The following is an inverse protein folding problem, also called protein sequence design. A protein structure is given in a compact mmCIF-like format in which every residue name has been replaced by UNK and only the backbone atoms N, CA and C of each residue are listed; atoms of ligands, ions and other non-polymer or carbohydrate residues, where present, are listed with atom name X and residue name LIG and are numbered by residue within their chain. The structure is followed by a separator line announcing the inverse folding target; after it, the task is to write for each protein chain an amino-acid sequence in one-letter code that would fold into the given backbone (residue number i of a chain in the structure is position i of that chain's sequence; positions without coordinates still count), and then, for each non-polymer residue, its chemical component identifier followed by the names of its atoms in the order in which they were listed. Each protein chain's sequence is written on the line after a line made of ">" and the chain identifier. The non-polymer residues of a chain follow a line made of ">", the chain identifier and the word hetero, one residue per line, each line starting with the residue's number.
data_IF_070275056934
#
_entry.id   IF_070275056934
#
_cell.length_a   1.000
_cell.length_b   1.000
_cell.length_c   1.000
_cell.angle_alpha   90.00
_cell.angle_beta   90.00
_cell.angle_gamma   90.00
#
_symmetry.space_group_name_H-M   'P 1'
#
loop_
_entity.id
_entity.type
_entity.pdbx_description
1 polymer ?
#
# COMPACT_ATOMS: atom_id res chain seq x y z
N UNK A 1 -21.11 22.40 22.33
CA UNK A 1 -21.98 21.66 21.27
C UNK A 1 -22.03 21.92 20.32
N UNK A 2 -22.13 23.28 19.44
CA UNK A 2 -22.58 23.87 18.17
C UNK A 2 -21.32 23.42 17.00
N UNK A 3 -20.02 23.75 17.64
CA UNK A 3 -18.98 22.77 16.71
C UNK A 3 -18.70 21.21 16.30
N UNK A 4 -19.56 20.24 17.70
CA UNK A 4 -19.81 19.45 17.01
C UNK A 4 -20.96 18.92 16.25
N UNK A 5 -21.95 19.19 15.88
CA UNK A 5 -22.96 19.28 15.25
C UNK A 5 -22.67 19.93 13.72
N UNK A 6 -22.00 20.72 13.68
CA UNK A 6 -21.14 21.20 12.59
C UNK A 6 -20.32 20.14 11.97
N UNK A 7 -19.74 19.49 12.82
CA UNK A 7 -18.80 18.57 12.38
C UNK A 7 -19.31 17.44 11.77
N UNK A 8 -20.22 16.94 12.24
CA UNK A 8 -21.17 15.59 12.00
C UNK A 8 -22.13 15.73 10.30
N UNK A 9 -22.63 16.85 10.78
CA UNK A 9 -22.90 17.32 8.94
C UNK A 9 -22.49 17.49 8.25
N UNK A 10 -21.00 18.08 8.49
CA UNK A 10 -19.80 17.68 7.16
C UNK A 10 -19.42 16.35 7.15
N UNK A 11 -19.28 15.37 7.87
CA UNK A 11 -18.81 14.28 7.74
C UNK A 11 -19.58 13.41 6.76
N UNK A 12 -21.01 14.01 7.10
CA UNK A 12 -22.24 13.44 6.17
C UNK A 12 -22.45 13.70 5.21
N UNK A 13 -22.27 15.17 4.92
CA UNK A 13 -22.02 15.61 3.71
C UNK A 13 -20.63 15.39 2.60
N UNK A 14 -20.06 14.88 2.62
CA UNK A 14 -18.60 14.39 2.42
C UNK A 14 -18.77 12.49 1.88
N UNK A 15 -19.93 12.59 2.82
CA UNK A 15 -19.65 10.97 3.10
C UNK A 15 -18.97 9.93 2.94
N UNK A 16 -17.61 10.38 4.14
CA UNK A 16 -16.99 10.12 4.91
C UNK A 16 -16.53 8.76 4.87
N UNK A 17 -17.98 7.79 5.41
CA UNK A 17 -17.74 6.66 5.92
C UNK A 17 -17.75 5.77 4.62
N UNK A 18 -18.65 6.29 3.61
CA UNK A 18 -18.99 5.34 2.11
C UNK A 18 -17.41 5.50 1.68
N UNK A 19 -16.90 6.51 1.64
CA UNK A 19 -15.44 6.51 0.06
C UNK A 19 -14.41 5.68 1.53
N UNK A 20 -14.07 5.91 2.88
CA UNK A 20 -13.56 5.13 3.56
C UNK A 20 -14.30 3.43 3.51
N UNK A 21 -15.48 2.71 3.29
CA UNK A 21 -15.72 1.61 3.00
C UNK A 21 -15.30 0.81 1.22
N UNK A 22 -14.98 2.00 0.91
CA UNK A 22 -15.02 1.92 -0.79
C UNK A 22 -13.54 1.44 -0.91
N UNK A 23 -12.66 2.50 -0.08
CA UNK A 23 -11.59 2.54 -0.43
C UNK A 23 -10.75 1.28 0.16
N UNK A 24 -11.32 0.77 1.69
CA UNK A 24 -11.51 -0.45 2.21
C UNK A 24 -11.59 -1.91 1.51
N UNK A 25 -12.66 -1.54 0.48
CA UNK A 25 -13.06 -2.92 -0.70
C UNK A 25 -12.42 -2.94 -1.35
N UNK A 26 -11.73 -1.97 -2.24
CA UNK A 26 -11.14 -1.64 -3.05
C UNK A 26 -9.50 -2.60 -2.54
N UNK A 27 -9.17 -1.56 -1.56
CA UNK A 27 -8.31 -2.09 -0.72
C UNK A 27 -7.89 -4.03 -0.58
N UNK A 28 -9.02 -4.76 -0.17
CA UNK A 28 -9.13 -5.51 0.62
C UNK A 28 -9.10 -6.51 -0.93
N UNK A 29 -9.44 -6.17 -1.82
CA UNK A 29 -9.79 -6.53 -3.16
C UNK A 29 -8.51 -7.58 -3.75
N UNK A 30 -7.29 -5.84 -3.77
CA UNK A 30 -6.39 -6.36 -4.34
C UNK A 30 -5.50 -7.09 -3.59
N UNK A 31 -5.39 -7.08 -2.52
CA UNK A 31 -4.67 -8.27 -1.62
C UNK A 31 -4.61 -9.60 -2.27
N UNK A 32 -5.62 -10.15 -2.79
CA UNK A 32 -5.55 -11.46 -3.59
C UNK A 32 -4.32 -11.37 -4.60
N UNK A 33 -4.45 -10.60 -5.58
CA UNK A 33 -3.29 -10.50 -6.51
C UNK A 33 -1.94 -10.04 -5.67
N UNK A 34 -1.74 -9.26 -5.02
CA UNK A 34 -0.51 -9.09 -4.77
C UNK A 34 0.21 -10.20 -3.50
N UNK A 35 -0.71 -11.07 -2.81
CA UNK A 35 -0.36 -12.16 -2.30
C UNK A 35 0.32 -13.42 -3.04
N UNK A 36 -0.59 -13.22 -4.48
CA UNK A 36 -0.03 -14.37 -5.72
C UNK A 36 1.03 -13.96 -6.30
N UNK A 37 1.57 -11.91 -6.50
CA UNK A 37 2.94 -11.91 -7.12
C UNK A 37 4.01 -12.38 -5.97
N UNK A 38 3.69 -12.25 -4.83
CA UNK A 38 4.78 -12.70 -3.79
C UNK A 38 5.25 -13.63 -3.95
N UNK A 39 4.06 -14.69 -3.62
CA UNK A 39 4.50 -16.21 -3.78
C UNK A 39 5.11 -16.99 -5.16
N UNK A 40 4.41 -15.62 -6.40
CA UNK A 40 4.92 -16.07 -7.68
C UNK A 40 6.73 -15.66 -7.64
N UNK A 41 7.00 -14.48 -7.28
CA UNK A 41 8.84 -14.15 -7.07
C UNK A 41 9.24 -15.20 -6.03
N UNK A 42 8.62 -15.57 -5.06
CA UNK A 42 9.14 -16.63 -4.10
C UNK A 42 9.37 -17.89 -4.31
N UNK A 43 8.94 -18.42 -5.43
CA UNK A 43 8.87 -19.08 -6.09
C UNK A 43 10.13 -19.15 -7.22
N UNK A 44 10.05 -18.05 -7.82
CA UNK A 44 11.45 -18.32 -8.41
C UNK A 44 12.75 -18.12 -7.55
N UNK A 45 12.91 -17.66 -6.00
CA UNK A 45 14.05 -17.71 -5.53
C UNK A 45 14.34 -19.33 -4.58
N UNK A 46 15.30 -19.06 -4.31
CA UNK A 46 16.72 -20.38 -3.84
C UNK A 46 15.45 -20.85 -2.41
N UNK A 47 15.59 -22.27 -2.62
CA UNK A 47 14.80 -22.87 -0.97
C UNK A 47 15.18 -22.14 -0.01
N UNK A 48 16.61 -21.73 0.50
CA UNK A 48 16.99 -21.35 1.68
C UNK A 48 16.23 -19.70 1.93
N UNK A 49 15.77 -19.12 0.83
CA UNK A 49 15.02 -17.84 1.41
C UNK A 49 13.47 -17.90 1.28
N UNK A 50 12.75 -19.15 0.78
CA UNK A 50 11.72 -19.52 0.96
C UNK A 50 11.12 -19.94 2.40
N UNK A 51 12.09 -20.71 2.86
CA UNK A 51 11.94 -21.63 3.89
C UNK A 51 12.38 -20.33 5.06
N UNK A 52 12.94 -19.25 4.78
CA UNK A 52 13.26 -17.97 6.17
C UNK A 52 12.09 -17.32 5.75
N UNK A 53 11.46 -17.19 4.75
CA UNK A 53 10.50 -16.23 4.75
C UNK A 53 9.00 -17.27 5.09
N UNK A 54 8.63 -18.40 5.27
CA UNK A 54 7.81 -18.85 5.80
C UNK A 54 8.05 -19.33 6.99
N UNK A 55 9.15 -19.64 7.62
CA UNK A 55 9.24 -19.17 8.73
C UNK A 55 8.70 -18.21 9.87
N UNK A 56 9.15 -17.05 9.03
CA UNK A 56 9.06 -15.11 9.65
C UNK A 56 7.24 -15.27 9.24
N UNK A 57 6.52 -15.55 8.22
CA UNK A 57 5.34 -15.62 8.36
C UNK A 57 4.85 -16.24 9.30
N UNK A 58 5.32 -17.81 9.51
CA UNK A 58 4.93 -19.03 10.74
C UNK A 58 4.85 -18.16 11.87
N UNK A 59 5.93 -17.46 12.53
CA UNK A 59 5.85 -16.68 13.88
C UNK A 59 5.31 -15.78 14.09
N UNK A 60 4.53 -14.83 12.67
CA UNK A 60 3.99 -13.77 12.90
C UNK A 60 2.00 -13.73 12.95
N UNK A 61 2.05 -14.74 11.88
CA UNK A 61 0.84 -15.25 11.44
C UNK A 61 0.20 -16.38 11.75
N UNK A 62 0.88 -17.21 12.17
CA UNK A 62 0.82 -18.39 12.45
C UNK A 62 1.12 -19.88 11.68
N UNK A 63 0.81 -20.77 12.37
CA UNK A 63 1.23 -22.55 11.67
C UNK A 63 0.29 -23.04 10.84
N UNK A 64 -1.36 -22.24 10.56
CA UNK A 64 -2.21 -22.66 9.51
C UNK A 64 -1.79 -21.55 8.35
N UNK A 65 -1.52 -20.52 8.46
CA UNK A 65 -0.35 -19.31 7.11
C UNK A 65 0.04 -19.85 6.81
N UNK A 66 1.41 -20.33 7.38
CA UNK A 66 2.49 -20.78 7.16
C UNK A 66 2.38 -22.60 6.15
N UNK A 67 1.59 -23.24 6.40
CA UNK A 67 1.41 -24.07 5.88
C UNK A 67 0.28 -24.14 4.55
N UNK A 68 -0.42 -23.76 4.27
CA UNK A 68 -1.32 -23.22 3.45
C UNK A 68 -0.51 -22.18 2.39
N UNK A 69 0.27 -21.43 2.39
CA UNK A 69 1.67 -19.98 1.79
C UNK A 69 2.43 -21.64 1.09
N UNK A 70 3.11 -22.46 1.89
CA UNK A 70 4.13 -23.33 1.55
C UNK A 70 3.01 -24.34 0.71
N UNK A 71 1.82 -24.70 0.87
CA UNK A 71 1.42 -25.45 -0.43
C UNK A 71 1.08 -25.42 -1.78
N UNK A 72 0.67 -24.04 -1.61
CA UNK A 72 0.69 -23.07 -2.81
C UNK A 72 1.82 -22.67 -4.02
N UNK A 73 3.33 -22.11 -3.04
CA UNK A 73 4.59 -22.32 -3.32
C UNK A 73 4.93 -23.45 -4.46
N UNK A 74 4.43 -24.26 -3.81
CA UNK A 74 4.89 -26.32 -3.96
C UNK A 74 4.06 -26.54 -5.08
N UNK A 75 2.64 -25.87 -5.61
CA UNK A 75 2.23 -25.98 -6.70
C UNK A 75 2.60 -25.18 -7.70
N UNK A 76 3.11 -23.82 -7.80
CA UNK A 76 4.02 -23.16 -8.65
C UNK A 76 4.88 -23.82 -8.98
N UNK A 77 6.04 -23.92 -8.32
CA UNK A 77 7.18 -25.26 -9.14
C UNK A 77 6.65 -25.89 -9.59
N UNK A 78 5.88 -27.00 -9.37
CA UNK A 78 5.25 -27.95 -10.44
C UNK A 78 4.88 -27.54 -12.08
N UNK A 79 4.60 -26.00 -12.07
CA UNK A 79 4.49 -26.18 -14.03
C UNK A 79 4.59 -24.28 -14.30
N UNK A 80 5.67 -24.57 -14.55
CA UNK A 80 6.80 -23.64 -14.89
C UNK A 80 5.88 -22.24 -15.95
N UNK A 81 4.90 -23.03 -17.20
CA UNK A 81 4.31 -22.50 -18.12
C UNK A 81 3.20 -21.58 -17.51
N UNK A 82 2.67 -22.66 -16.57
CA UNK A 82 1.40 -21.80 -15.71
C UNK A 82 1.49 -20.92 -14.88
N UNK A 83 2.79 -21.27 -14.39
CA UNK A 83 3.28 -20.28 -13.25
C UNK A 83 3.76 -18.80 -14.11
N UNK A 84 4.34 -18.80 -15.27
CA UNK A 84 4.29 -17.42 -15.78
C UNK A 84 3.28 -16.59 -16.34
N UNK A 85 2.51 -17.42 -16.93
CA UNK A 85 0.92 -16.49 -17.77
C UNK A 85 0.06 -15.93 -16.77
N UNK A 86 0.17 -16.72 -15.21
CA UNK A 86 -0.64 -16.79 -13.96
C UNK A 86 0.41 -15.09 -13.63
N UNK A 87 1.44 -15.40 -13.33
CA UNK A 87 2.35 -13.70 -12.62
C UNK A 87 1.99 -13.10 -13.30
N UNK A 88 1.73 -12.62 -14.54
CA UNK A 88 1.92 -11.70 -15.89
C UNK A 88 0.03 -11.24 -15.41
N UNK A 89 -0.64 -12.28 -15.23
CA UNK A 89 -1.97 -11.77 -15.24
C UNK A 89 -2.33 -11.08 -13.90
N UNK A 90 -1.94 -11.88 -12.86
CA UNK A 90 -1.64 -11.37 -11.12
C UNK A 90 -0.96 -10.13 -11.32
N UNK A 91 -0.10 -9.37 -11.56
CA UNK A 91 0.79 -8.07 -12.20
C UNK A 91 0.07 -7.07 -12.44
N UNK A 92 -0.82 -7.52 -13.59
CA UNK A 92 -1.88 -6.79 -14.54
C UNK A 92 -2.96 -6.26 -13.70
N UNK A 93 -3.23 -7.54 -12.69
CA UNK A 93 -4.54 -7.22 -12.18
C UNK A 93 -4.72 -6.41 -10.90
N UNK A 94 -3.14 -6.63 -10.37
CA UNK A 94 -2.43 -5.67 -9.23
C UNK A 94 -2.52 -3.73 -9.49
N UNK A 95 -2.19 -3.89 -10.53
CA UNK A 95 -1.64 -2.70 -11.44
C UNK A 95 -3.19 -1.92 -11.37
N UNK A 96 -4.28 -2.67 -12.12
CA UNK A 96 -5.67 -2.03 -12.34
C UNK A 96 -6.43 -2.06 -11.04
N UNK A 97 -5.86 -2.58 -10.26
CA UNK A 97 -6.64 -2.51 -8.39
C UNK A 97 -5.99 -1.51 -7.67
N UNK A 98 -4.34 -1.23 -8.01
CA UNK A 98 -3.91 -0.08 -6.70
C UNK A 98 -4.07 0.86 -7.60
N UNK A 99 -4.30 1.15 -8.97
CA UNK A 99 -4.76 2.55 -9.72
C UNK A 99 -6.29 2.63 -8.99
N UNK A 100 -7.12 1.71 -8.89
CA UNK A 100 -8.55 2.08 -8.52
C UNK A 100 -8.62 2.17 -6.97
N UNK A 101 -7.14 2.07 -5.86
CA UNK A 101 -7.57 2.30 -4.76
C UNK A 101 -6.63 3.78 -4.79
N UNK A 102 -5.55 4.25 -4.97
CA UNK A 102 -5.17 5.69 -5.31
C UNK A 102 -6.20 6.86 -5.97
N UNK A 103 -7.00 5.94 -7.04
CA UNK A 103 -8.46 6.88 -7.90
C UNK A 103 -8.84 7.09 -6.70
N UNK A 104 -9.48 6.48 -5.75
CA UNK A 104 -10.61 5.97 -4.44
C UNK A 104 -9.97 7.28 -3.73
N UNK A 105 -8.91 7.36 -3.07
CA UNK A 105 -8.23 7.74 -2.48
C UNK A 105 -8.30 9.61 -3.05
N UNK A 106 -7.99 9.67 -4.14
CA UNK A 106 -7.80 11.00 -4.89
C UNK A 106 -8.77 11.72 -4.42
N UNK A 107 -10.47 11.05 -4.91
CA UNK A 107 -11.85 11.26 -4.64
C UNK A 107 -11.52 11.58 -3.35
N UNK A 108 -11.96 11.23 -2.71
CA UNK A 108 -11.86 11.05 -1.10
C UNK A 108 -11.24 12.44 -0.51
N UNK A 109 -10.19 12.71 -1.25
CA UNK A 109 -9.24 13.76 -0.81
C UNK A 109 -10.03 15.35 -1.12
N UNK A 110 -10.17 15.23 -2.83
CA UNK A 110 -10.93 16.25 -3.71
C UNK A 110 -12.26 16.22 -2.76
N UNK A 111 -12.92 15.75 -2.10
CA UNK A 111 -14.12 15.83 -1.50
C UNK A 111 -14.44 16.35 -0.38
N UNK A 112 -13.00 16.04 0.47
CA UNK A 112 -12.79 16.65 2.05
C UNK A 112 -12.77 18.50 1.31
N UNK A 113 -11.90 18.16 0.80
CA UNK A 113 -11.21 19.69 0.27
C UNK A 113 -12.13 20.75 -0.38
N UNK A 114 -13.70 19.97 -0.76
CA UNK A 114 -14.67 20.96 -1.64
C UNK A 114 -14.36 21.14 -2.84
N UNK A 115 -12.85 20.59 -3.60
CA UNK A 115 -12.61 20.84 -4.89
C UNK A 115 -13.49 20.52 -6.16
N UNK A 116 -14.18 21.85 -6.46
CA UNK A 116 -14.85 21.72 -7.49
C UNK A 116 -14.28 21.76 -9.10
N UNK A 117 -14.55 20.44 -9.59
CA UNK A 117 -13.15 20.39 -10.81
C UNK A 117 -14.42 21.34 -11.70
N UNK A 118 -13.34 22.00 -12.15
CA UNK A 118 -14.11 23.46 -13.49
C UNK A 118 -14.89 22.26 -14.31
N UNK A 119 -16.40 22.80 -14.39
CA UNK A 119 -17.18 22.05 -15.48
C UNK A 119 -17.06 21.42 -17.03
N UNK A 120 -15.40 22.24 -17.39
CA UNK A 120 -15.61 21.98 -18.97
C UNK A 120 -13.63 21.29 -18.97
N UNK A 121 -13.68 20.60 -18.54
CA UNK A 121 -11.83 20.13 -19.09
C UNK A 121 -12.15 18.44 -19.15
N UNK A 122 -13.27 18.01 -19.95
CA UNK A 122 -12.86 16.74 -21.05
C UNK A 122 -12.36 16.35 -21.82
N UNK A 123 -11.07 17.25 -21.54
CA UNK A 123 -9.84 16.97 -22.47
C UNK A 123 -8.88 15.61 -22.43
N UNK A 124 -8.31 14.87 -23.44
CA UNK A 124 -7.38 13.47 -22.79
C UNK A 124 -6.60 14.19 -22.21
N UNK A 125 -5.90 15.10 -22.09
CA UNK A 125 -5.13 15.61 -21.38
C UNK A 125 -5.27 15.82 -19.91
N UNK A 126 -6.89 15.86 -19.30
CA UNK A 126 -7.13 15.82 -18.03
C UNK A 126 -7.00 14.42 -17.38
N UNK A 127 -7.77 13.69 -18.06
CA UNK A 127 -7.42 11.72 -18.48
C UNK A 127 -5.84 11.80 -17.77
N UNK A 128 -4.89 11.82 -18.69
CA UNK A 128 -3.42 11.67 -18.73
C UNK A 128 -2.65 11.93 -17.79
N UNK A 129 -3.28 13.66 -16.53
CA UNK A 129 -2.97 14.00 -15.68
C UNK A 129 -3.21 13.52 -14.55
N UNK A 130 -4.46 13.45 -14.29
CA UNK A 130 -5.09 12.35 -13.51
C UNK A 130 -4.39 10.89 -13.10
N UNK A 131 -4.27 10.46 -13.89
CA UNK A 131 -3.78 8.71 -14.46
C UNK A 131 -1.91 8.79 -14.00
N UNK A 132 -1.41 10.17 -13.65
CA UNK A 132 0.20 10.27 -13.96
C UNK A 132 -0.01 10.65 -12.14
N UNK A 133 -1.00 11.35 -11.74
CA UNK A 133 -1.24 11.58 -10.06
C UNK A 133 -1.16 10.24 -9.49
N UNK A 134 -2.26 9.65 -9.72
CA UNK A 134 -2.22 7.91 -9.51
C UNK A 134 -0.88 7.54 -9.33
N UNK A 135 -0.43 7.48 -10.69
CA UNK A 135 0.93 6.52 -10.60
C UNK A 135 2.25 7.39 -9.45
N UNK A 136 2.37 8.41 -9.42
CA UNK A 136 2.72 9.22 -9.01
C UNK A 136 3.23 9.17 -7.12
N UNK A 137 1.59 9.03 -7.00
CA UNK A 137 1.24 8.99 -5.77
C UNK A 137 1.54 6.94 -5.44
N UNK A 138 1.27 6.18 -5.96
CA UNK A 138 1.50 4.58 -5.81
C UNK A 138 3.63 4.44 -5.75
N UNK A 139 4.07 5.25 -6.70
CA UNK A 139 5.43 5.16 -6.99
C UNK A 139 6.14 5.78 -5.74
N UNK A 140 5.30 6.84 -4.95
CA UNK A 140 6.22 7.84 -3.76
C UNK A 140 5.80 6.98 -2.95
N UNK A 141 4.74 6.53 -2.63
CA UNK A 141 4.59 5.29 -1.34
C UNK A 141 5.38 4.56 -1.30
N UNK A 142 5.93 3.83 -2.52
CA UNK A 142 6.59 2.60 -2.86
C UNK A 142 8.27 2.70 -2.11
N UNK A 143 8.39 3.74 -3.03
CA UNK A 143 9.68 4.60 -2.85
C UNK A 143 9.79 5.01 -1.37
N UNK A 144 9.31 5.52 -0.51
CA UNK A 144 9.25 5.61 0.69
C UNK A 144 9.70 4.92 1.57
N UNK A 145 8.60 3.56 1.61
CA UNK A 145 8.49 2.07 1.80
C UNK A 145 10.16 2.01 2.05
N UNK A 146 10.75 1.77 1.04
CA UNK A 146 11.99 1.58 0.82
C UNK A 146 12.90 2.52 1.62
N UNK A 147 12.67 3.73 1.49
CA UNK A 147 13.23 4.21 2.28
C UNK A 147 13.16 4.15 3.85
N UNK A 148 12.33 3.82 4.43
CA UNK A 148 12.11 3.66 5.69
C UNK A 148 12.41 2.38 5.84
N UNK A 149 12.31 1.33 4.88
CA UNK A 149 13.35 0.24 5.61
C UNK A 149 14.89 0.52 5.58
N UNK A 150 15.18 0.83 4.63
CA UNK A 150 16.67 1.61 4.54
C UNK A 150 17.16 2.48 6.09
N UNK A 151 16.30 3.24 6.03
CA UNK A 151 16.74 3.72 7.55
C UNK A 151 16.45 3.21 8.37
N UNK A 152 15.28 2.12 8.69
CA UNK A 152 15.06 1.42 9.90
C UNK A 152 16.38 0.34 10.23
N UNK A 153 16.81 -0.11 9.08
CA UNK A 153 18.01 -1.24 8.61
C UNK A 153 19.54 -0.26 9.27
N UNK A 154 19.59 0.67 8.64
CA UNK A 154 20.67 1.81 8.93
C UNK A 154 21.07 2.04 10.60
N UNK A 155 19.63 2.03 11.32
CA UNK A 155 19.59 2.92 12.37
C UNK A 155 20.12 1.87 13.57
N UNK A 156 19.02 0.77 13.34
CA UNK A 156 19.58 -1.06 13.65
C UNK A 156 20.97 -1.30 13.60
N UNK A 157 21.70 -1.18 12.45
CA UNK A 157 23.44 -1.01 12.91
C UNK A 157 24.00 -0.01 13.75
N UNK A 158 23.50 1.22 13.82
CA UNK A 158 24.12 1.91 14.35
C UNK A 158 24.31 1.92 16.07
N UNK A 159 23.01 1.51 16.77
CA UNK A 159 22.94 1.07 17.69
C UNK A 159 23.63 0.18 18.57
N UNK A 160 24.43 0.84 19.94
CA UNK A 160 25.05 0.32 20.78
C UNK A 160 24.07 -0.81 21.75
N UNK A 161 24.48 -1.78 21.60
CA UNK A 161 23.63 -2.71 22.73
C UNK A 161 23.05 -2.65 23.88
N UNK A 162 23.59 -1.93 24.46
CA UNK A 162 22.56 -1.25 25.77
C UNK A 162 21.48 -0.25 26.06
N UNK A 163 21.36 -0.01 24.98
CA UNK A 163 20.19 1.05 24.63
C UNK A 163 18.96 0.68 23.59
N UNK A 164 18.78 -0.37 23.12
CA UNK A 164 17.97 -0.67 22.08
C UNK A 164 16.51 -0.27 21.90
N UNK A 165 15.78 -0.54 23.49
CA UNK A 165 14.91 0.30 23.17
C UNK A 165 14.40 1.79 23.27
N UNK A 166 15.69 2.53 23.61
CA UNK A 166 15.47 4.41 23.30
C UNK A 166 16.00 4.11 21.91
N UNK A 167 16.87 3.59 21.14
CA UNK A 167 16.68 3.29 20.06
C UNK A 167 15.61 2.82 18.62
N UNK A 168 15.13 2.10 19.38
CA UNK A 168 13.80 1.51 18.91
C UNK A 168 12.69 2.67 18.40
N UNK A 169 12.93 3.29 19.76
CA UNK A 169 12.07 4.81 20.20
C UNK A 169 12.13 5.43 19.11
N UNK A 170 13.45 6.06 18.96
CA UNK A 170 14.23 7.13 17.85
C UNK A 170 13.69 6.58 16.04
N UNK A 171 13.82 5.45 15.90
CA UNK A 171 13.51 4.74 14.56
C UNK A 171 11.82 4.95 14.50
N UNK A 172 11.32 4.68 15.01
CA UNK A 172 9.75 4.49 14.99
C UNK A 172 9.40 5.82 15.15
N UNK A 173 9.94 6.98 15.53
CA UNK A 173 9.53 8.53 15.81
C UNK A 173 10.18 8.92 14.04
N UNK A 174 11.60 8.80 13.70
CA UNK A 174 11.67 8.77 12.37
C UNK A 174 10.99 8.32 11.29
N UNK A 175 10.28 7.12 11.57
CA UNK A 175 9.55 6.32 10.57
C UNK A 175 8.01 7.04 10.70
N UNK A 176 7.75 7.41 11.57
CA UNK A 176 6.28 8.54 11.87
C UNK A 176 6.43 10.00 11.50
N UNK A 177 7.57 10.26 11.31
CA UNK A 177 7.74 11.44 10.44
C UNK A 177 8.09 11.50 9.19
N UNK A 178 8.42 10.41 8.77
CA UNK A 178 8.75 10.08 7.04
C UNK A 178 7.34 10.13 6.05
N UNK A 179 6.45 8.82 7.30
CA UNK A 179 5.18 8.95 6.58
C UNK A 179 4.34 10.08 6.77
N UNK A 180 4.26 10.85 8.00
CA UNK A 180 3.73 12.10 7.69
C UNK A 180 4.20 13.15 6.72
N UNK A 181 5.34 13.21 6.26
CA UNK A 181 5.89 14.06 5.24
C UNK A 181 5.69 13.41 3.92
N UNK A 182 5.24 12.22 3.78
CA UNK A 182 4.55 11.36 2.65
C UNK A 182 2.68 12.11 2.24
N UNK A 183 2.29 11.73 3.42
CA UNK A 183 0.59 12.55 3.92
C UNK A 183 0.45 13.25 3.48
N UNK A 184 1.55 14.48 4.03
CA UNK A 184 2.09 16.11 3.53
C UNK A 184 2.01 16.14 2.42
N UNK A 185 2.41 15.40 1.62
CA UNK A 185 2.85 15.54 0.38
C UNK A 185 1.61 15.16 -0.38
N UNK A 186 0.86 13.87 0.09
CA UNK A 186 0.03 13.52 -0.22
C UNK A 186 -1.54 14.71 -0.22
N UNK A 187 -1.42 15.34 0.78
CA UNK A 187 -2.54 16.52 0.82
C UNK A 187 -2.64 17.71 0.10
N UNK A 188 -1.07 17.81 0.11
CA UNK A 188 -0.29 19.10 -1.20
C UNK A 188 -0.47 19.15 -2.22
N UNK A 189 -0.44 17.60 -2.61
CA UNK A 189 0.18 17.62 -3.85
C UNK A 189 -1.20 16.95 -5.24
N UNK A 190 -2.15 16.38 -4.36
CA UNK A 190 -3.13 15.51 -4.73
C UNK A 190 -4.15 16.35 -5.22
N UNK A 191 -4.60 17.48 -4.55
CA UNK A 191 -5.62 18.43 -4.98
C UNK A 191 -5.13 19.24 -6.84
N UNK A 192 -6.38 17.97 -7.44
CA UNK A 192 -6.38 18.68 -9.24
C UNK A 192 -7.25 19.23 -9.55
#
# INVERSE_FOLDING_TARGET
>A
MKKLNQFMVKVDKHEVFVMSAALAYTTSLALAPFVLIILSILALLNLNVQEKFLAQLGSSLGPEVQTAIASVIKNLNQDTQASALSGVLGFAILLISASAIFTQLQIAIDKINEYVAPKHRTGFVFYLKNKFLSVGLVLGFAFLSIVSLMVTTFMTMLYPSNEVMFWQGVSQVVNFLLFTFLFTAIYRFVPS
#
